data_IF_447111435807
#
_entry.id   IF_447111435807
#
_cell.length_a   1.000
_cell.length_b   1.000
_cell.length_c   1.000
_cell.angle_alpha   90.00
_cell.angle_beta   90.00
_cell.angle_gamma   90.00
#
_symmetry.space_group_name_H-M   'P 1'
#
loop_
_entity.id
_entity.type
_entity.pdbx_description
1 polymer ?
#
# COMPACT_ATOMS: atom_id res chain seq x y z
N UNK A 1 -18.56 1.30 -22.26
CA UNK A 1 -18.49 0.75 -20.99
C UNK A 1 -17.96 1.63 -20.08
N UNK A 2 -19.25 1.26 -19.12
CA UNK A 2 -18.58 2.08 -17.49
C UNK A 2 -17.22 0.86 -17.16
N UNK A 3 -16.12 1.48 -16.91
CA UNK A 3 -15.04 0.96 -16.42
C UNK A 3 -14.81 1.71 -15.06
N UNK A 4 -14.99 0.93 -14.05
CA UNK A 4 -14.80 1.60 -12.58
C UNK A 4 -13.95 0.63 -12.42
N UNK A 5 -12.80 0.78 -11.32
CA UNK A 5 -11.77 0.41 -10.93
C UNK A 5 -11.83 0.46 -8.53
N UNK A 6 -11.57 -0.08 -8.50
CA UNK A 6 -11.34 0.04 -7.20
C UNK A 6 -9.42 -0.58 -6.74
N UNK A 7 -8.87 0.43 -5.82
CA UNK A 7 -7.93 -0.04 -4.86
C UNK A 7 -7.90 0.18 -3.12
N UNK A 8 -8.37 -0.92 -2.64
CA UNK A 8 -8.05 -1.28 -1.47
C UNK A 8 -6.93 -1.12 -0.74
N UNK A 9 -6.52 0.31 0.16
CA UNK A 9 -5.32 0.47 0.89
C UNK A 9 -5.34 -0.11 2.29
N UNK A 10 -4.65 -1.39 2.60
CA UNK A 10 -4.88 -2.14 3.81
C UNK A 10 -3.87 -2.17 4.37
N UNK A 11 -3.09 -3.19 5.45
CA UNK A 11 -2.08 -3.57 6.36
C UNK A 11 -2.50 -4.02 7.22
N UNK A 12 -1.60 -5.03 8.03
CA UNK A 12 -1.49 -6.00 9.32
C UNK A 12 -1.63 -4.79 10.57
N UNK A 13 -0.89 -3.88 10.43
CA UNK A 13 -0.35 -2.48 11.71
C UNK A 13 -0.53 -1.41 10.89
N UNK A 14 -1.01 -0.59 11.95
CA UNK A 14 -1.33 0.87 11.87
C UNK A 14 0.03 1.43 11.84
N UNK A 15 0.08 2.65 11.74
CA UNK A 15 1.42 3.34 11.16
C UNK A 15 2.44 2.64 9.69
N UNK A 16 1.66 1.73 9.43
CA UNK A 16 2.43 1.66 8.21
C UNK A 16 2.73 1.80 6.36
N UNK A 17 2.22 3.67 6.48
CA UNK A 17 2.04 4.21 5.30
C UNK A 17 0.98 4.11 4.20
N UNK A 18 -0.11 3.55 4.91
CA UNK A 18 -1.72 3.58 4.20
C UNK A 18 -2.05 5.06 3.34
N UNK A 19 -2.55 5.89 4.22
CA UNK A 19 -2.53 7.17 3.73
C UNK A 19 -1.67 8.01 3.16
N UNK A 20 -0.66 7.72 3.46
CA UNK A 20 0.06 8.46 2.43
C UNK A 20 0.61 7.60 0.64
N UNK A 21 0.14 6.37 0.90
CA UNK A 21 0.44 5.55 -0.38
C UNK A 21 -1.24 6.26 -1.41
N UNK A 22 -2.22 6.23 -0.36
CA UNK A 22 -3.85 6.37 -0.80
C UNK A 22 -3.52 7.76 -1.52
N UNK A 23 -2.65 8.48 -0.85
CA UNK A 23 -3.23 10.18 -1.77
C UNK A 23 -1.63 10.35 -2.95
N UNK A 24 -0.89 9.33 -2.53
CA UNK A 24 0.32 9.66 -3.87
C UNK A 24 -0.44 8.81 -5.21
N UNK A 25 -1.23 7.82 -4.99
CA UNK A 25 -1.41 6.97 -6.08
C UNK A 25 -3.16 7.89 -6.59
N UNK A 26 -4.38 8.32 -5.34
CA UNK A 26 -4.90 9.27 -6.42
C UNK A 26 -4.40 10.40 -7.02
N UNK A 27 -3.39 10.83 -6.50
CA UNK A 27 -2.63 11.97 -7.27
C UNK A 27 -2.08 11.79 -8.40
N UNK A 28 -0.99 10.37 -8.55
CA UNK A 28 -1.10 9.95 -9.58
C UNK A 28 -1.73 9.23 -10.87
N UNK A 29 -3.19 8.71 -10.72
CA UNK A 29 -3.97 8.71 -11.34
C UNK A 29 -4.43 9.52 -11.81
N UNK A 30 -5.03 10.76 -11.37
CA UNK A 30 -5.74 11.95 -11.71
C UNK A 30 -4.51 12.75 -12.92
N UNK A 31 -3.39 12.82 -12.58
CA UNK A 31 -2.12 13.45 -13.37
C UNK A 31 -2.10 12.40 -14.25
N UNK A 32 -2.12 11.52 -14.87
CA UNK A 32 -2.64 10.62 -15.76
C UNK A 32 -3.94 10.82 -16.31
N UNK A 33 -4.72 11.71 -15.85
CA UNK A 33 -6.06 12.19 -16.48
C UNK A 33 -7.48 10.93 -16.35
N UNK A 34 -7.39 10.46 -14.92
CA UNK A 34 -8.38 9.72 -14.82
C UNK A 34 -9.22 10.20 -13.87
N UNK A 35 -10.54 10.11 -13.84
CA UNK A 35 -11.89 10.22 -12.91
C UNK A 35 -11.29 9.42 -11.37
N UNK A 36 -10.92 10.56 -10.22
CA UNK A 36 -10.28 9.36 -9.17
C UNK A 36 -11.70 10.04 -7.96
N UNK A 37 -11.49 9.12 -7.21
CA UNK A 37 -12.55 9.33 -5.65
C UNK A 37 -11.07 8.66 -4.81
N UNK A 38 -11.03 9.13 -3.64
CA UNK A 38 -10.35 8.61 -2.80
C UNK A 38 -11.27 8.90 -1.69
N UNK A 39 -11.90 7.35 -1.23
CA UNK A 39 -12.55 7.04 -0.26
C UNK A 39 -11.80 6.85 0.71
N UNK A 40 -12.05 7.90 1.98
CA UNK A 40 -11.36 7.55 3.45
C UNK A 40 -12.53 6.50 4.66
N UNK A 41 -12.51 6.21 4.52
CA UNK A 41 -12.96 5.00 5.75
C UNK A 41 -12.31 4.27 6.82
N UNK A 42 -11.17 5.32 6.92
CA UNK A 42 -10.22 5.19 8.56
C UNK A 42 -10.72 6.07 9.77
N UNK A 43 -11.73 4.77 10.03
CA UNK A 43 -12.03 5.63 11.24
C UNK A 43 -11.64 5.73 12.23
N UNK A 44 -10.57 5.67 12.82
CA UNK A 44 -9.44 5.88 13.50
C UNK A 44 -8.69 7.71 13.29
N UNK A 45 -8.59 7.53 12.18
CA UNK A 45 -7.87 8.96 11.51
C UNK A 45 -8.38 9.36 10.20
N UNK A 46 -9.35 10.13 10.00
CA UNK A 46 -9.81 9.92 8.54
C UNK A 46 -9.00 11.89 8.04
N UNK A 47 -7.46 11.07 8.11
CA UNK A 47 -6.52 12.35 7.83
C UNK A 47 -6.54 12.07 5.99
N UNK A 48 -6.53 11.36 4.80
CA UNK A 48 -6.83 11.44 3.68
C UNK A 48 -8.06 11.93 3.37
N UNK A 49 -8.87 12.20 3.44
CA UNK A 49 -10.32 13.25 3.65
C UNK A 49 -9.99 14.35 4.10
N UNK A 50 -9.56 14.98 5.17
CA UNK A 50 -9.27 15.95 5.78
C UNK A 50 -7.56 16.73 4.92
N UNK A 51 -6.70 15.71 4.51
CA UNK A 51 -5.18 16.37 4.09
C UNK A 51 -5.91 16.45 2.10
N UNK A 52 -6.65 15.51 1.51
CA UNK A 52 -7.29 16.32 0.46
C UNK A 52 -7.98 17.31 -0.04
N UNK A 53 -9.21 17.56 1.18
CA UNK A 53 -9.87 18.41 0.98
C UNK A 53 -9.07 20.07 1.15
N UNK A 54 -7.66 19.87 0.99
CA UNK A 54 -6.79 20.69 1.00
C UNK A 54 -6.10 21.16 -0.23
N UNK A 55 -6.37 20.15 -0.72
CA UNK A 55 -5.43 20.44 -2.09
C UNK A 55 -6.26 21.42 -3.14
N UNK A 56 -5.27 22.64 -4.08
CA UNK A 56 -6.01 23.59 -5.08
C UNK A 56 -5.48 23.23 -6.21
N UNK A 57 -5.52 23.78 -7.11
CA UNK A 57 -5.29 24.11 -8.54
C UNK A 57 -3.97 24.73 -8.53
N UNK A 58 -2.56 24.12 -9.10
CA UNK A 58 -1.83 25.38 -9.17
C UNK A 58 -1.69 26.72 -9.30
N UNK A 59 -2.56 27.04 -10.05
CA UNK A 59 -2.90 28.59 -10.61
C UNK A 59 -3.47 29.33 -8.98
N UNK A 60 -4.44 28.74 -8.38
CA UNK A 60 -5.12 29.15 -7.39
C UNK A 60 -3.91 28.94 -5.79
N UNK A 61 -3.46 28.00 -5.94
CA UNK A 61 -2.01 28.20 -4.67
C UNK A 61 -0.90 29.44 -5.35
N UNK A 62 -0.42 29.64 -6.43
CA UNK A 62 0.58 30.92 -6.81
C UNK A 62 -0.66 32.12 -6.64
N UNK A 63 -1.73 32.48 -6.52
CA UNK A 63 -2.26 33.10 -5.68
C UNK A 63 -2.95 33.55 -4.39
N UNK A 64 -2.55 32.19 -3.66
CA UNK A 64 -3.43 32.44 -2.61
C UNK A 64 -5.02 32.09 -2.18
N UNK A 65 -5.39 31.90 -3.55
CA UNK A 65 -6.58 31.45 -2.91
C UNK A 65 -7.28 30.41 -2.92
N UNK A 66 -8.20 29.84 -1.38
CA UNK A 66 -8.80 29.26 -1.46
C UNK A 66 -10.19 28.86 -1.82
N UNK A 67 -10.26 28.50 -2.71
CA UNK A 67 -11.54 28.31 -3.23
C UNK A 67 -12.89 27.07 -2.64
N UNK A 68 -14.12 27.81 -2.51
CA UNK A 68 -14.79 27.25 -1.65
C UNK A 68 -15.00 25.62 -2.56
N UNK A 69 -14.98 24.38 -1.61
CA UNK A 69 -15.11 23.20 -2.26
C UNK A 69 -16.78 23.02 -1.75
N UNK A 70 -17.31 22.78 -3.47
CA UNK A 70 -18.15 22.24 -2.94
C UNK A 70 -18.49 21.00 -2.55
N UNK A 71 -19.19 20.95 -1.32
CA UNK A 71 -19.84 19.40 -1.08
C UNK A 71 -21.25 19.30 -1.31
N UNK A 72 -21.63 18.27 -1.31
CA UNK A 72 -22.40 16.96 -1.62
C UNK A 72 -22.92 16.03 -0.43
N UNK A 73 -23.84 15.90 -0.39
CA UNK A 73 -24.30 14.27 0.19
C UNK A 73 -24.34 13.45 -0.41
N UNK A 74 -24.49 12.45 -0.58
CA UNK A 74 -24.60 10.82 -1.23
C UNK A 74 -25.12 9.55 0.08
N UNK A 75 -26.25 9.18 -0.08
CA UNK A 75 -26.83 8.09 0.78
C UNK A 75 -27.09 7.20 0.26
N UNK A 76 -27.44 7.07 -1.23
CA UNK A 76 -28.08 5.70 -1.99
C UNK A 76 -27.87 5.92 -3.58
N UNK A 77 -27.44 5.27 -4.34
CA UNK A 77 -27.13 5.04 -5.57
C UNK A 77 -27.12 3.26 -6.07
N UNK A 78 -27.89 3.04 -7.28
CA UNK A 78 -28.33 2.24 -8.32
C UNK A 78 -28.77 1.06 -6.90
N UNK A 79 -29.65 1.37 -6.08
CA UNK A 79 -31.03 0.77 -5.53
C UNK A 79 -30.33 0.12 -3.89
N UNK A 80 -28.85 0.73 -3.49
CA UNK A 80 -28.52 0.50 -2.63
C UNK A 80 -28.01 1.72 -1.78
N UNK A 81 -28.40 1.33 -0.53
CA UNK A 81 -28.28 2.64 0.39
C UNK A 81 -27.12 2.40 1.27
N UNK A 82 -26.18 3.46 1.19
CA UNK A 82 -24.64 3.80 2.42
C UNK A 82 -25.55 3.45 3.68
N UNK A 83 -25.22 2.58 4.61
CA UNK A 83 -25.65 2.63 6.14
C UNK A 83 -25.06 4.31 7.17
N UNK A 84 -23.67 4.81 6.63
CA UNK A 84 -24.01 6.24 6.98
C UNK A 84 -23.54 7.28 5.69
N UNK A 85 -24.42 8.81 5.76
CA UNK A 85 -24.49 9.37 4.65
C UNK A 85 -22.33 9.33 4.21
N UNK A 86 -22.36 9.47 3.02
CA UNK A 86 -20.49 9.80 2.16
C UNK A 86 -20.66 11.18 2.15
N UNK A 87 -19.86 12.47 2.64
CA UNK A 87 -19.40 13.25 2.61
C UNK A 87 -18.72 13.57 1.11
N UNK A 88 -19.21 14.13 0.16
CA UNK A 88 -18.37 14.34 -1.09
C UNK A 88 -17.87 15.96 -1.16
N UNK A 89 -16.35 15.96 -1.41
CA UNK A 89 -16.16 17.31 -1.64
C UNK A 89 -15.15 17.11 -3.12
N UNK A 90 -15.39 18.21 -4.00
CA UNK A 90 -15.06 18.20 -4.69
C UNK A 90 -13.72 18.67 -4.94
N UNK A 91 -12.44 18.18 -5.60
CA UNK A 91 -11.27 18.43 -5.04
C UNK A 91 -10.59 19.37 -6.51
N UNK A 92 -10.15 18.71 -7.44
CA UNK A 92 -9.98 19.26 -8.55
C UNK A 92 -10.92 18.82 -9.67
N UNK A 93 -10.91 19.63 -10.60
CA UNK A 93 -11.68 19.70 -11.80
C UNK A 93 -11.02 20.25 -13.08
N UNK A 94 -10.75 19.21 -14.17
CA UNK A 94 -10.33 19.63 -15.28
C UNK A 94 -11.90 19.51 -16.82
N UNK A 95 -11.66 20.01 -17.95
CA UNK A 95 -12.49 19.53 -18.58
C UNK A 95 -13.03 18.48 -18.80
N UNK A 96 -12.04 17.01 -18.85
CA UNK A 96 -12.21 15.94 -18.94
C UNK A 96 -12.49 15.02 -17.85
N UNK A 97 -11.87 15.18 -16.40
CA UNK A 97 -11.30 14.70 -15.50
C UNK A 97 -11.63 15.17 -13.98
N UNK A 98 -12.33 14.39 -13.23
CA UNK A 98 -12.16 15.03 -11.37
C UNK A 98 -11.37 14.46 -10.81
N UNK A 99 -10.86 14.80 -9.38
CA UNK A 99 -10.41 14.41 -8.84
C UNK A 99 -11.43 15.20 -6.93
N UNK A 100 -12.65 13.63 -6.64
CA UNK A 100 -13.63 13.71 -5.13
C UNK A 100 -12.66 13.03 -4.00
N UNK A 101 -13.18 13.50 -3.06
CA UNK A 101 -12.59 13.30 -1.81
C UNK A 101 -13.88 12.93 -0.94
N UNK A 102 -14.37 11.57 -0.72
CA UNK A 102 -15.16 11.09 -0.11
C UNK A 102 -15.01 10.79 1.98
N UNK A 103 -16.00 11.01 2.76
CA UNK A 103 -15.80 10.45 3.85
C UNK A 103 -17.29 10.20 4.45
N UNK A 104 -17.27 9.56 5.80
CA UNK A 104 -18.70 9.66 5.86
C UNK A 104 -19.10 11.12 6.42
N UNK A 105 -20.31 11.45 6.42
CA UNK A 105 -20.65 13.11 7.26
C UNK A 105 -20.26 13.05 9.18
N UNK A 106 -19.12 13.68 9.27
CA UNK A 106 -19.24 14.66 10.57
C UNK A 106 -19.42 13.86 12.04
N UNK A 107 -20.37 13.21 12.60
CA UNK A 107 -20.87 12.13 13.35
C UNK A 107 -20.17 11.09 13.21
N UNK A 108 -20.29 10.69 11.83
CA UNK A 108 -20.28 8.92 11.42
C UNK A 108 -18.72 9.05 10.77
N UNK A 109 -17.65 9.95 11.28
CA UNK A 109 -16.82 9.97 10.63
C UNK A 109 -15.43 8.81 11.43
N UNK A 110 -15.99 8.61 12.16
CA UNK A 110 -15.10 7.73 13.40
C UNK A 110 -15.88 6.06 13.90
N UNK A 111 -17.27 6.17 13.16
CA UNK A 111 -17.94 4.98 13.27
C UNK A 111 -17.13 3.73 12.85
N UNK A 112 -17.00 2.58 14.10
CA UNK A 112 -16.38 1.49 12.69
C UNK A 112 -17.50 0.97 12.22
N UNK A 113 -16.31 0.67 10.84
CA UNK A 113 -17.16 0.15 9.34
C UNK A 113 -16.86 -1.58 9.22
N UNK A 114 -17.88 -2.16 8.81
CA UNK A 114 -17.60 -4.20 8.69
C UNK A 114 -17.22 -3.86 7.21
N UNK A 115 -17.10 -5.01 6.58
CA UNK A 115 -16.51 -5.18 5.52
C UNK A 115 -17.71 -4.91 4.29
N UNK A 116 -19.38 -5.41 4.69
CA UNK A 116 -20.31 -5.11 3.82
C UNK A 116 -20.28 -3.65 3.75
N UNK A 117 -20.40 -2.83 4.99
CA UNK A 117 -20.41 -1.62 4.60
C UNK A 117 -19.65 -0.51 3.60
N UNK A 118 -18.05 -1.39 3.80
CA UNK A 118 -17.24 -0.92 2.73
C UNK A 118 -17.77 -1.54 1.39
N UNK A 119 -18.13 -2.33 1.19
CA UNK A 119 -18.61 -2.91 -0.14
C UNK A 119 -19.62 -1.91 -0.58
N UNK A 120 -20.50 -1.48 0.37
CA UNK A 120 -22.15 -0.52 -0.11
C UNK A 120 -21.53 0.85 -0.26
N UNK A 121 -20.90 1.24 0.19
CA UNK A 121 -20.40 2.31 -0.06
C UNK A 121 -19.07 2.62 -1.64
N UNK A 122 -18.72 1.90 -1.44
CA UNK A 122 -17.85 1.68 -3.02
C UNK A 122 -18.55 1.11 -4.04
N UNK A 123 -19.76 0.65 -3.95
CA UNK A 123 -20.68 0.32 -4.93
C UNK A 123 -21.77 1.64 -5.14
N UNK A 124 -22.04 2.40 -4.06
CA UNK A 124 -22.99 3.35 -4.49
C UNK A 124 -22.43 4.43 -4.87
N UNK A 125 -20.63 4.54 -4.84
CA UNK A 125 -19.98 5.87 -5.53
C UNK A 125 -19.96 5.23 -7.09
N UNK A 126 -19.63 3.76 -7.35
CA UNK A 126 -19.48 3.38 -8.71
C UNK A 126 -20.89 3.75 -9.41
N UNK A 127 -22.10 3.77 -8.52
CA UNK A 127 -23.17 3.75 -9.15
C UNK A 127 -23.67 5.27 -9.00
N UNK A 128 -22.75 6.51 -8.70
CA UNK A 128 -23.01 7.92 -8.90
C UNK A 128 -21.86 8.39 -9.76
N UNK A 129 -20.76 8.02 -10.62
CA UNK A 129 -20.07 7.91 -11.10
C UNK A 129 -19.31 7.21 -11.88
N UNK A 130 -19.39 8.01 -13.48
CA UNK A 130 -18.80 6.72 -14.27
C UNK A 130 -17.28 6.62 -14.51
N UNK A 131 -16.86 5.86 -14.98
CA UNK A 131 -15.58 5.83 -15.34
C UNK A 131 -14.28 6.33 -14.44
N UNK A 132 -14.57 5.90 -13.10
CA UNK A 132 -13.78 5.69 -11.90
C UNK A 132 -12.60 5.13 -11.29
N UNK A 133 -11.82 5.39 -10.61
CA UNK A 133 -10.66 5.15 -10.39
C UNK A 133 -11.00 4.91 -8.54
N UNK A 134 -11.82 4.46 -7.54
CA UNK A 134 -11.72 4.32 -5.97
C UNK A 134 -11.05 3.93 -5.50
N UNK A 135 -10.05 4.73 -5.30
CA UNK A 135 -8.65 4.43 -4.08
C UNK A 135 -9.76 4.59 -2.61
N UNK A 136 -9.28 3.54 -1.72
CA UNK A 136 -9.91 3.50 -0.32
C UNK A 136 -8.64 3.13 0.66
N UNK A 137 -8.87 4.45 1.47
CA UNK A 137 -8.04 4.23 2.69
C UNK A 137 -8.97 3.57 3.88
N UNK A 138 -8.54 2.74 4.60
CA UNK A 138 -9.51 1.85 5.90
C UNK A 138 -8.20 1.25 6.38
N UNK A 139 -8.89 1.67 7.44
CA UNK A 139 -7.88 0.69 9.02
C UNK A 139 -8.65 -0.87 8.99
N UNK A 140 -9.61 -1.24 8.01
CA UNK A 140 -9.31 -2.53 7.91
C UNK A 140 -8.23 -3.41 7.90
N UNK A 141 -8.24 -4.41 8.12
CA UNK A 141 -6.97 -5.43 7.54
C UNK A 141 -7.65 -6.65 6.87
N UNK A 142 -7.22 -7.15 5.95
CA UNK A 142 -8.03 -8.14 5.34
C UNK A 142 -8.36 -9.27 5.69
N UNK A 143 -7.74 -9.68 6.65
CA UNK A 143 -8.46 -10.24 8.08
C UNK A 143 -9.78 -9.33 8.52
N UNK A 144 -9.94 -8.74 8.38
CA UNK A 144 -11.42 -7.93 9.11
C UNK A 144 -12.34 -7.75 7.84
N UNK A 145 -12.04 -8.58 6.21
CA UNK A 145 -12.62 -8.10 5.60
C UNK A 145 -13.76 -9.40 5.66
N UNK A 146 -13.65 -10.43 6.56
CA UNK A 146 -14.27 -11.88 6.86
C UNK A 146 -15.67 -10.78 7.31
N UNK A 147 -17.30 -10.95 6.27
CA UNK A 147 -17.98 -10.60 6.66
C UNK A 147 -19.15 -11.49 8.05
N UNK A 148 -19.44 -10.73 8.89
CA UNK A 148 -20.20 -11.66 9.92
C UNK A 148 -21.58 -12.68 9.69
N UNK A 149 -21.70 -12.49 8.42
CA UNK A 149 -22.60 -13.31 7.98
C UNK A 149 -22.89 -14.14 6.85
N UNK A 150 -23.34 -15.09 6.73
CA UNK A 150 -22.95 -16.07 5.41
C UNK A 150 -23.52 -15.54 4.11
N UNK A 151 -24.72 -15.04 3.85
CA UNK A 151 -25.37 -14.01 3.08
C UNK A 151 -24.57 -12.90 2.87
N UNK A 152 -24.06 -11.92 3.57
CA UNK A 152 -23.15 -11.17 3.23
C UNK A 152 -22.46 -11.07 2.01
N UNK A 153 -21.71 -12.58 2.47
CA UNK A 153 -20.75 -12.94 1.02
C UNK A 153 -21.53 -12.72 -0.46
N UNK A 154 -22.46 -13.23 -0.58
CA UNK A 154 -23.40 -13.50 -1.63
C UNK A 154 -23.66 -11.55 -1.78
N UNK A 155 -23.86 -10.97 -0.96
CA UNK A 155 -24.25 -9.37 -1.32
C UNK A 155 -23.00 -8.65 -1.02
N UNK A 156 -21.75 -8.76 -0.50
CA UNK A 156 -20.69 -8.45 -1.50
C UNK A 156 -20.23 -8.57 -2.89
N UNK A 157 -20.53 -10.14 -3.71
CA UNK A 157 -20.31 -10.14 -4.96
C UNK A 157 -21.18 -9.24 -5.43
N UNK A 158 -22.12 -9.44 -5.10
CA UNK A 158 -23.39 -8.76 -6.44
C UNK A 158 -22.91 -7.19 -5.81
N UNK A 159 -22.41 -6.67 -4.95
CA UNK A 159 -21.71 -4.98 -4.51
C UNK A 159 -20.74 -4.88 -5.82
N UNK A 160 -19.58 -5.82 -6.19
CA UNK A 160 -18.56 -5.87 -6.96
C UNK A 160 -19.11 -6.04 -8.34
N UNK A 161 -20.36 -5.75 -8.98
CA UNK A 161 -20.82 -5.95 -10.42
C UNK A 161 -20.23 -4.86 -11.18
N UNK A 162 -20.39 -3.47 -10.51
CA UNK A 162 -20.09 -2.57 -11.50
C UNK A 162 -18.40 -1.94 -11.26
N UNK A 163 -17.74 -2.99 -11.09
CA UNK A 163 -16.21 -2.78 -10.96
C UNK A 163 -15.82 -4.17 -12.17
N UNK A 164 -15.02 -3.46 -13.20
CA UNK A 164 -14.35 -4.34 -14.10
C UNK A 164 -13.05 -4.60 -13.56
N UNK A 165 -12.16 -3.87 -12.40
CA UNK A 165 -11.02 -4.49 -12.12
C UNK A 165 -11.03 -4.34 -10.88
N UNK A 166 -10.59 -4.86 -9.75
CA UNK A 166 -10.03 -4.48 -8.30
C UNK A 166 -8.84 -5.03 -7.76
N UNK A 167 -8.29 -4.19 -6.48
CA UNK A 167 -6.97 -4.68 -6.39
C UNK A 167 -7.06 -4.41 -4.87
N UNK A 168 -6.49 -5.11 -3.83
CA UNK A 168 -6.02 -4.86 -2.87
C UNK A 168 -4.59 -4.64 -2.50
N UNK A 169 -4.26 -3.43 -2.10
CA UNK A 169 -2.66 -3.14 -1.58
C UNK A 169 -2.55 -3.42 -0.45
N UNK A 170 -2.00 -4.10 -0.16
CA UNK A 170 -1.32 -4.91 1.23
C UNK A 170 0.49 -4.75 1.74
N UNK A 171 0.35 -3.51 2.41
CA UNK A 171 1.76 -3.34 2.99
C UNK A 171 2.26 -3.99 3.73
N UNK A 172 3.31 -4.78 3.75
CA UNK A 172 3.95 -5.33 4.61
C UNK A 172 5.03 -4.24 5.01
N UNK A 173 5.51 -5.06 6.82
CA UNK A 173 6.65 -4.26 6.99
C UNK A 173 7.08 -5.41 8.20
N UNK A 174 8.79 -5.11 8.53
CA UNK A 174 9.48 -5.96 9.24
C UNK A 174 8.21 -6.35 10.45
N UNK A 175 7.16 -5.56 10.85
CA UNK A 175 6.28 -5.59 12.17
C UNK A 175 4.64 -6.55 11.81
N UNK A 176 4.68 -6.39 10.75
CA UNK A 176 3.73 -7.36 9.80
C UNK A 176 3.90 -8.52 9.90
N UNK A 177 5.48 -8.79 9.26
CA UNK A 177 6.04 -9.84 9.38
C UNK A 177 6.18 -10.84 10.79
N UNK A 178 6.61 -10.25 11.72
CA UNK A 178 6.63 -10.78 12.60
C UNK A 178 5.35 -10.98 13.77
N UNK A 179 4.60 -10.47 13.26
CA UNK A 179 3.11 -10.30 14.11
C UNK A 179 2.38 -11.69 13.97
N UNK A 180 2.24 -12.34 14.88
CA UNK A 180 1.74 -13.32 15.60
C UNK A 180 0.19 -12.97 16.27
N UNK A 181 -1.18 -14.06 16.31
CA UNK A 181 -2.00 -13.58 16.46
C UNK A 181 -2.74 -14.69 17.26
N UNK A 182 -2.85 -14.67 18.29
CA UNK A 182 -3.53 -15.78 19.05
C UNK A 182 -5.05 -15.63 19.35
N UNK A 183 -6.07 -16.85 18.32
CA UNK A 183 -7.00 -17.26 18.34
C UNK A 183 -7.58 -18.27 19.12
N UNK A 184 -7.96 -18.07 20.23
CA UNK A 184 -8.15 -19.49 21.69
C UNK A 184 -6.96 -19.98 21.33
N UNK A 185 -6.49 -21.19 21.18
CA UNK A 185 -5.74 -21.76 21.65
C UNK A 185 -4.63 -21.93 20.62
N UNK A 186 -4.89 -21.52 19.47
CA UNK A 186 -3.92 -21.23 18.21
C UNK A 186 -2.92 -20.00 18.35
N UNK A 187 -1.83 -20.03 17.77
CA UNK A 187 -1.06 -19.12 16.82
C UNK A 187 -0.97 -18.87 15.45
N UNK A 188 -1.40 -17.81 15.17
CA UNK A 188 -1.81 -17.69 13.80
C UNK A 188 -0.51 -16.10 13.21
N UNK A 189 0.05 -16.61 12.26
CA UNK A 189 0.48 -15.92 11.54
C UNK A 189 0.05 -14.85 11.31
N UNK A 190 0.02 -13.75 10.54
CA UNK A 190 -0.33 -12.68 9.58
C UNK A 190 -0.86 -13.26 8.47
N UNK A 191 0.01 -14.27 7.67
CA UNK A 191 0.34 -14.86 6.74
C UNK A 191 -0.95 -16.44 6.64
N UNK A 192 -1.02 -16.90 8.05
CA UNK A 192 -2.20 -17.76 7.89
C UNK A 192 -3.77 -17.18 8.04
N UNK A 193 -3.79 -15.56 8.80
CA UNK A 193 -4.65 -15.08 8.39
C UNK A 193 -5.60 -14.92 6.78
N UNK A 194 -4.37 -14.11 6.15
CA UNK A 194 -4.72 -13.81 4.84
C UNK A 194 -4.73 -14.85 4.18
N UNK A 195 -4.17 -16.05 4.35
CA UNK A 195 -4.69 -17.06 3.47
C UNK A 195 -6.04 -18.17 3.28
N UNK A 196 -6.40 -18.01 5.08
CA UNK A 196 -7.91 -18.22 6.13
C UNK A 196 -8.55 -17.38 4.96
N UNK A 197 -8.66 -15.89 5.06
CA UNK A 197 -9.73 -15.15 4.04
C UNK A 197 -9.91 -15.20 2.86
N UNK A 198 -8.45 -15.83 2.25
CA UNK A 198 -8.76 -15.39 0.47
C UNK A 198 -9.62 -17.11 0.62
N UNK A 199 -9.18 -18.20 1.28
CA UNK A 199 -10.27 -19.36 1.40
C UNK A 199 -11.75 -19.16 1.75
N UNK A 200 -11.82 -18.21 2.65
CA UNK A 200 -13.15 -18.17 2.84
C UNK A 200 -14.50 -17.59 1.65
N UNK A 201 -13.40 -16.24 0.97
CA UNK A 201 -13.93 -15.98 -0.33
C UNK A 201 -14.01 -16.66 -1.06
N UNK A 202 -13.07 -17.50 -1.79
CA UNK A 202 -13.17 -18.50 -2.77
C UNK A 202 -14.27 -19.80 -2.71
N UNK A 203 -14.27 -20.35 -1.42
CA UNK A 203 -15.24 -21.04 -1.11
C UNK A 203 -16.59 -21.09 -1.40
N UNK A 204 -16.71 -19.29 -1.14
CA UNK A 204 -18.53 -18.79 -1.56
C UNK A 204 -18.34 -18.14 -3.01
N UNK A 205 -17.45 -18.54 -3.57
CA UNK A 205 -17.45 -18.05 -5.50
C UNK A 205 -16.93 -16.59 -5.22
N UNK A 206 -16.82 -15.80 -4.18
CA UNK A 206 -16.43 -14.45 -4.43
C UNK A 206 -15.57 -13.99 -4.94
N UNK A 207 -14.80 -13.20 -5.76
CA UNK A 207 -13.82 -13.33 -6.60
C UNK A 207 -12.89 -12.23 -6.07
N UNK A 208 -13.09 -11.74 -4.94
CA UNK A 208 -12.05 -10.62 -4.45
C UNK A 208 -10.98 -10.33 -4.46
N UNK A 209 -10.04 -11.47 -3.95
CA UNK A 209 -9.01 -11.52 -3.67
C UNK A 209 -8.08 -12.83 -5.05
N UNK A 210 -8.49 -13.08 -5.72
CA UNK A 210 -8.48 -14.30 -6.77
C UNK A 210 -8.47 -15.60 -6.18
N UNK A 211 -7.74 -16.60 -6.87
CA UNK A 211 -8.18 -18.00 -6.57
C UNK A 211 -7.16 -18.29 -5.33
N UNK A 212 -6.06 -17.38 -5.06
CA UNK A 212 -4.79 -17.42 -3.87
C UNK A 212 -4.33 -16.21 -3.92
N UNK A 213 -5.03 -15.46 -4.15
CA UNK A 213 -4.40 -13.71 -3.61
C UNK A 213 -3.95 -12.91 -4.58
N UNK A 214 -3.89 -13.33 -6.56
CA UNK A 214 -3.25 -12.95 -7.27
C UNK A 214 -3.91 -11.53 -7.40
N UNK A 215 -4.84 -10.85 -6.82
CA UNK A 215 -5.47 -9.37 -6.82
C UNK A 215 -4.99 -8.72 -5.72
N UNK A 216 -3.83 -9.12 -4.59
CA UNK A 216 -3.22 -8.35 -3.83
C UNK A 216 -2.02 -7.87 -4.33
N UNK A 217 -1.61 -6.63 -4.19
CA UNK A 217 -1.16 -6.11 -4.44
C UNK A 217 0.06 -5.68 -3.38
N UNK A 218 1.21 -6.61 -3.09
CA UNK A 218 2.46 -6.46 -2.23
C UNK A 218 3.27 -5.84 -2.16
N UNK A 219 3.09 -4.14 -1.12
CA UNK A 219 4.17 -3.35 -0.92
C UNK A 219 5.08 -4.03 0.19
N UNK A 220 6.29 -4.29 -0.10
CA UNK A 220 7.53 -4.37 1.24
C UNK A 220 8.17 -3.04 1.39
N UNK A 221 8.21 -2.88 2.65
CA UNK A 221 8.81 -1.44 3.37
C UNK A 221 9.56 -1.72 4.34
N UNK A 222 10.67 -1.81 4.88
CA UNK A 222 11.58 -2.05 6.27
C UNK A 222 10.75 -1.28 7.38
N UNK A 223 9.94 -0.53 7.35
CA UNK A 223 9.28 0.57 7.95
C UNK A 223 10.29 1.07 9.43
N UNK A 224 11.55 1.44 8.42
CA UNK A 224 12.70 2.32 9.64
C UNK A 224 12.81 4.07 9.44
N UNK A 225 12.70 4.82 10.54
CA UNK A 225 12.31 5.66 10.93
C UNK A 225 12.98 6.60 11.44
N UNK A 226 14.23 6.30 11.75
CA UNK A 226 15.82 7.48 12.08
C UNK A 226 16.63 8.19 10.99
N UNK A 227 16.33 9.27 11.33
CA UNK A 227 17.81 9.92 10.55
C UNK A 227 18.94 8.89 10.77
N UNK A 228 20.01 8.89 9.86
CA UNK A 228 21.24 8.03 9.74
C UNK A 228 21.85 8.97 10.48
N UNK A 229 22.33 9.02 11.88
CA UNK A 229 23.52 10.08 12.63
C UNK A 229 24.44 9.02 11.79
N UNK A 230 25.68 9.67 11.02
CA UNK A 230 26.38 8.66 10.22
C UNK A 230 27.03 7.34 10.76
N UNK A 231 27.10 7.04 11.97
CA UNK A 231 27.55 6.17 12.69
C UNK A 231 26.83 4.81 12.45
N UNK A 232 25.64 4.76 12.60
CA UNK A 232 24.56 3.51 12.36
C UNK A 232 24.67 3.04 10.80
N UNK A 233 24.42 3.86 10.08
CA UNK A 233 24.63 3.63 8.23
C UNK A 233 25.80 2.91 8.68
N UNK A 234 27.09 3.53 8.70
CA UNK A 234 28.06 3.13 8.87
C UNK A 234 28.31 1.53 9.47
N UNK A 235 28.10 1.28 10.49
CA UNK A 235 28.12 -0.30 10.65
C UNK A 235 27.15 -0.82 10.15
N UNK A 236 25.86 -0.58 10.12
CA UNK A 236 25.04 -1.08 8.82
C UNK A 236 25.68 -1.87 8.29
N UNK A 237 26.23 -0.44 7.56
CA UNK A 237 27.20 -1.03 5.87
C UNK A 237 28.22 -1.43 6.29
N UNK A 238 29.12 -2.04 7.18
CA UNK A 238 30.47 -2.61 7.70
C UNK A 238 29.81 -3.74 7.80
N UNK A 239 28.87 -4.08 8.33
CA UNK A 239 27.93 -5.78 8.65
C UNK A 239 27.53 -6.02 7.60
N UNK A 240 26.97 -5.29 6.31
CA UNK A 240 26.55 -5.31 5.16
C UNK A 240 27.77 -5.80 4.43
N UNK A 241 28.84 -5.16 4.25
CA UNK A 241 29.65 -5.03 3.43
C UNK A 241 30.41 -6.57 3.44
N UNK A 242 30.84 -6.71 4.74
CA UNK A 242 31.55 -8.15 4.82
C UNK A 242 30.42 -9.52 5.03
N UNK A 243 28.91 -9.18 4.50
CA UNK A 243 27.90 -10.16 4.61
C UNK A 243 27.67 -9.96 2.76
N UNK A 244 28.41 -9.37 2.48
CA UNK A 244 28.65 -8.11 1.05
C UNK A 244 29.76 -9.52 -0.16
N UNK A 245 29.95 -10.56 0.72
CA UNK A 245 30.61 -11.03 -0.63
C UNK A 245 29.47 -12.59 -1.36
N UNK A 246 28.68 -11.89 -0.83
CA UNK A 246 27.24 -12.65 -2.29
C UNK A 246 27.10 -11.90 -3.35
N UNK A 247 28.12 -11.96 -4.89
CA UNK A 247 27.45 -11.66 -5.71
C UNK A 247 26.07 -11.91 -5.91
N UNK A 248 24.90 -10.67 -5.61
CA UNK A 248 24.21 -10.70 -5.96
C UNK A 248 24.44 -11.09 -7.53
N UNK A 249 23.75 -12.10 -8.68
CA UNK A 249 23.42 -11.96 -9.83
C UNK A 249 22.35 -11.26 -10.46
N UNK A 250 22.74 -10.25 -10.21
CA UNK A 250 21.74 -9.15 -10.73
C UNK A 250 21.88 -8.09 -11.35
N UNK A 251 22.23 -7.51 -12.82
CA UNK A 251 23.30 -7.00 -13.12
C UNK A 251 23.44 -5.28 -12.32
N UNK A 252 24.09 -5.24 -11.25
CA UNK A 252 23.87 -3.73 -10.80
C UNK A 252 25.02 -4.35 -9.82
N UNK A 253 26.51 -4.31 -10.21
CA UNK A 253 27.91 -3.96 -9.53
C UNK A 253 27.33 -3.14 -8.11
N UNK A 254 27.34 -3.45 -7.09
CA UNK A 254 27.43 -2.46 -5.36
C UNK A 254 28.54 -1.97 -5.86
N UNK A 255 28.69 -0.62 -6.83
CA UNK A 255 29.82 0.23 -6.33
C UNK A 255 30.58 0.70 -5.08
N UNK A 256 31.47 0.56 -4.64
CA UNK A 256 32.07 0.78 -3.49
C UNK A 256 32.07 2.16 -3.63
N UNK A 257 31.69 2.47 -2.21
CA UNK A 257 31.52 3.46 -0.84
C UNK A 257 32.73 4.52 -1.53
N UNK A 258 32.96 5.39 -2.22
CA UNK A 258 33.46 6.43 -2.80
C UNK A 258 32.90 7.80 -3.29
N UNK A 259 31.04 7.52 -3.01
CA UNK A 259 30.76 8.67 -3.47
C UNK A 259 29.47 8.98 -2.72
N UNK A 260 28.78 10.23 -2.92
CA UNK A 260 27.29 10.82 -2.36
C UNK A 260 26.14 9.87 -1.91
N UNK A 261 25.91 10.46 -0.68
CA UNK A 261 24.49 9.30 -0.58
C UNK A 261 23.42 9.40 -1.89
N UNK A 262 23.28 10.62 -2.04
CA UNK A 262 22.16 10.94 -2.88
C UNK A 262 22.62 9.97 -4.25
N UNK A 263 23.76 9.56 -4.99
CA UNK A 263 24.14 9.02 -5.54
C UNK A 263 24.09 7.43 -5.41
N UNK A 264 23.88 6.63 -4.38
CA UNK A 264 23.88 5.75 -3.94
C UNK A 264 22.25 5.16 -3.81
N UNK A 265 21.58 6.20 -3.58
CA UNK A 265 20.23 6.37 -3.39
C UNK A 265 19.58 5.85 -5.08
N UNK A 266 19.94 6.60 -5.79
CA UNK A 266 19.49 7.17 -7.20
C UNK A 266 19.77 5.42 -7.76
N UNK A 267 20.89 5.10 -7.51
CA UNK A 267 21.20 3.76 -7.87
C UNK A 267 20.55 2.54 -7.73
N UNK A 268 19.74 2.87 -6.33
CA UNK A 268 18.94 1.46 -5.40
C UNK A 268 17.66 1.72 -6.08
N UNK A 269 16.97 3.08 -6.44
CA UNK A 269 15.56 3.47 -7.23
C UNK A 269 15.58 2.90 -8.85
N UNK A 270 17.13 3.04 -9.97
CA UNK A 270 17.16 2.60 -10.62
C UNK A 270 16.80 1.19 -10.94
N UNK A 271 18.00 0.52 -9.50
CA UNK A 271 17.72 -1.11 -9.83
C UNK A 271 16.91 -1.42 -9.69
N UNK A 272 15.65 -1.08 -8.55
CA UNK A 272 14.35 -1.08 -8.50
C UNK A 272 13.50 -0.63 -9.61
N UNK A 273 13.66 0.20 -10.29
CA UNK A 273 12.92 0.79 -11.53
C UNK A 273 13.18 -0.65 -12.74
N UNK A 274 14.88 -0.90 -12.80
CA UNK A 274 14.68 -1.69 -13.58
C UNK A 274 14.19 -3.24 -13.05
N UNK A 275 14.21 -3.92 -12.24
CA UNK A 275 13.13 -4.52 -11.76
C UNK A 275 11.84 -4.82 -11.75
N UNK A 276 10.77 -3.35 -11.95
CA UNK A 276 9.92 -3.52 -11.78
C UNK A 276 9.16 -3.49 -13.21
N UNK A 277 10.39 -3.20 -14.27
CA UNK A 277 9.82 -3.12 -15.70
C UNK A 277 10.14 -4.60 -16.06
N UNK A 278 11.03 -5.66 -15.65
CA UNK A 278 11.42 -6.78 -16.07
C UNK A 278 10.28 -7.61 -15.15
N UNK A 279 8.86 -7.52 -14.31
CA UNK A 279 8.16 -8.27 -13.96
C UNK A 279 7.34 -8.94 -14.71
N UNK A 280 6.97 -10.43 -14.18
CA UNK A 280 6.49 -11.21 -14.69
C UNK A 280 5.91 -12.05 -13.68
N UNK A 281 4.74 -12.61 -14.06
CA UNK A 281 4.06 -14.11 -13.01
C UNK A 281 3.69 -12.96 -11.67
N UNK A 282 2.60 -13.82 -11.07
CA UNK A 282 1.88 -13.33 -9.85
C UNK A 282 2.57 -14.06 -8.73
N UNK A 283 2.50 -13.05 -7.47
CA UNK A 283 3.15 -13.87 -6.54
C UNK A 283 1.91 -14.43 -5.81
N UNK A 284 1.59 -15.13 -6.08
CA UNK A 284 0.16 -15.95 -4.68
C UNK A 284 0.54 -16.38 -3.17
N UNK A 285 -0.05 -16.92 -2.58
CA UNK A 285 -0.08 -16.96 -0.81
C UNK A 285 0.72 -17.95 -0.39
N UNK A 286 0.77 -18.87 -1.59
CA UNK A 286 1.24 -20.13 -1.29
C UNK A 286 2.30 -19.87 -1.54
N UNK A 287 3.26 -19.19 -2.52
CA UNK A 287 4.87 -19.06 -2.89
C UNK A 287 4.86 -18.16 -1.72
N UNK A 288 4.05 -17.04 -0.89
CA UNK A 288 4.55 -16.38 0.23
C UNK A 288 4.99 -17.05 1.34
N UNK A 289 3.74 -18.20 1.52
CA UNK A 289 3.82 -18.61 2.86
C UNK A 289 5.33 -19.80 2.66
N UNK A 290 5.90 -20.21 1.51
CA UNK A 290 7.21 -21.14 1.36
C UNK A 290 8.26 -19.75 2.27
N UNK A 291 8.20 -18.58 1.14
CA UNK A 291 9.36 -16.88 1.41
C UNK A 291 9.08 -17.24 2.87
N UNK A 292 8.11 -17.28 3.70
CA UNK A 292 7.90 -16.93 4.89
C UNK A 292 8.39 -17.82 5.81
N UNK A 293 8.27 -19.28 5.79
CA UNK A 293 8.71 -20.20 6.63
C UNK A 293 10.16 -20.26 6.53
N UNK A 294 10.63 -19.87 4.76
CA UNK A 294 12.20 -20.20 5.16
C UNK A 294 12.86 -19.07 5.95
N UNK A 295 12.52 -17.92 5.62
CA UNK A 295 12.64 -16.60 6.36
C UNK A 295 12.99 -16.99 7.87
N UNK A 296 11.83 -17.71 8.55
CA UNK A 296 11.35 -17.19 9.73
C UNK A 296 12.53 -19.05 10.56
N UNK A 297 12.91 -19.90 9.77
CA UNK A 297 13.35 -20.71 10.54
C UNK A 297 15.20 -19.58 10.34
N UNK A 298 15.11 -19.30 8.68
CA UNK A 298 16.66 -18.48 8.96
C UNK A 298 16.76 -17.82 9.95
N UNK A 299 15.66 -16.82 10.88
CA UNK A 299 15.62 -15.88 11.76
C UNK A 299 15.71 -17.04 13.09
N UNK A 300 15.05 -18.03 13.28
CA UNK A 300 15.15 -18.84 14.66
C UNK A 300 16.79 -18.90 14.58
N UNK A 301 17.16 -19.88 13.67
CA UNK A 301 18.77 -20.50 13.56
C UNK A 301 19.58 -19.05 14.24
N UNK A 302 19.12 -17.65 13.66
CA UNK A 302 20.26 -16.69 13.80
C UNK A 302 20.18 -16.44 15.47
N UNK A 303 18.93 -16.47 15.80
CA UNK A 303 18.78 -16.19 17.53
C UNK A 303 18.95 -16.84 18.18
N UNK A 304 19.46 -18.35 17.50
CA UNK A 304 19.99 -19.44 18.36
C UNK A 304 21.37 -19.05 18.38
N UNK A 305 21.48 -19.05 17.54
CA UNK A 305 23.03 -18.82 17.66
C UNK A 305 23.98 -17.21 18.33
N UNK A 306 23.01 -16.77 18.04
CA UNK A 306 23.32 -15.14 18.72
C UNK A 306 22.57 -14.80 19.72
N UNK A 307 22.53 -14.99 21.11
CA UNK A 307 21.29 -14.73 22.10
C UNK A 307 21.17 -13.11 22.62
N UNK A 308 22.08 -12.50 21.88
CA UNK A 308 22.55 -10.29 22.45
C UNK A 308 21.47 -10.17 20.57
N UNK A 309 21.05 -11.04 19.86
CA UNK A 309 20.51 -10.32 18.20
C UNK A 309 19.44 -9.61 18.86
N UNK A 310 18.97 -9.28 19.96
CA UNK A 310 17.69 -8.42 20.15
C UNK A 310 18.54 -6.99 21.14
N UNK A 311 19.57 -7.27 21.87
CA UNK A 311 19.82 -6.69 23.09
C UNK A 311 20.91 -5.65 22.68
N UNK A 312 21.99 -6.09 21.49
CA UNK A 312 23.31 -4.93 21.15
C UNK A 312 23.03 -4.09 20.15
N UNK A 313 22.31 -4.92 18.93
CA UNK A 313 21.20 -4.46 18.05
C UNK A 313 20.75 -2.94 17.99
N UNK A 314 21.18 -1.46 17.61
CA UNK A 314 20.39 -0.80 16.85
C UNK A 314 19.04 -0.99 16.62
N UNK A 315 17.87 -1.19 17.10
CA UNK A 315 17.12 -0.89 16.47
C UNK A 315 16.38 -1.41 14.86
N UNK A 316 16.81 -0.48 14.26
CA UNK A 316 16.79 0.00 13.05
C UNK A 316 17.98 -0.71 12.32
N UNK A 317 19.43 -1.39 12.84
CA UNK A 317 19.55 -2.62 11.53
C UNK A 317 19.26 -4.01 12.04
N UNK A 318 18.44 -4.28 12.83
CA UNK A 318 17.33 -5.80 13.32
C UNK A 318 16.61 -5.55 12.04
N UNK A 319 15.82 -4.21 12.29
CA UNK A 319 14.82 -4.24 10.90
C UNK A 319 14.94 -4.40 9.92
N UNK A 320 16.39 -3.50 9.22
CA UNK A 320 16.86 -3.85 7.99
C UNK A 320 17.66 -5.45 7.68
N UNK A 321 18.25 -5.84 8.83
CA UNK A 321 18.43 -7.41 8.55
C UNK A 321 17.30 -7.67 8.03
N UNK A 322 16.29 -8.09 9.01
CA UNK A 322 14.70 -8.68 8.98
C UNK A 322 14.40 -8.61 7.46
N UNK A 323 14.08 -7.61 6.75
CA UNK A 323 13.63 -7.20 5.33
C UNK A 323 14.77 -7.78 4.57
N UNK A 324 16.10 -7.48 4.48
CA UNK A 324 17.08 -8.30 3.46
C UNK A 324 16.86 -9.71 3.36
N UNK A 325 16.88 -10.28 5.18
CA UNK A 325 16.32 -12.15 4.95
C UNK A 325 15.23 -12.20 4.01
N UNK A 326 14.39 -11.21 4.41
CA UNK A 326 13.39 -11.72 3.56
C UNK A 326 12.77 -11.47 2.07
N UNK A 327 13.84 -10.39 1.63
CA UNK A 327 13.95 -10.16 0.01
C UNK A 327 14.93 -11.12 -0.61
N UNK A 328 16.37 -11.58 0.41
CA UNK A 328 16.60 -12.80 0.06
C UNK A 328 16.14 -14.23 -0.14
N UNK A 329 15.56 -14.58 0.59
CA UNK A 329 14.00 -15.62 0.46
C UNK A 329 13.52 -15.53 -0.90
N UNK A 330 12.85 -14.49 -0.79
CA UNK A 330 11.87 -14.12 -1.91
C UNK A 330 12.62 -14.26 -3.09
N UNK A 331 14.03 -13.77 -3.37
CA UNK A 331 14.61 -13.68 -5.04
C UNK A 331 14.81 -15.14 -5.06
N UNK A 332 15.45 -16.30 -4.07
CA UNK A 332 15.82 -17.57 -4.03
C UNK A 332 14.45 -18.03 -4.69
N UNK A 333 13.77 -18.43 -3.93
CA UNK A 333 12.32 -18.98 -4.37
C UNK A 333 11.83 -18.89 -5.30
N UNK A 334 11.32 -17.45 -5.68
CA UNK A 334 11.17 -16.66 -6.74
C UNK A 334 12.04 -17.23 -8.53
N UNK A 335 12.93 -17.00 -8.01
CA UNK A 335 14.19 -17.50 -9.18
C UNK A 335 13.83 -18.73 -9.84
N UNK A 336 13.63 -20.00 -8.44
CA UNK A 336 13.43 -21.05 -8.57
C UNK A 336 12.26 -21.22 -9.68
N UNK A 337 11.08 -20.70 -10.32
CA UNK A 337 9.96 -20.57 -10.78
C UNK A 337 9.94 -19.87 -11.91
N UNK A 338 10.70 -18.91 -11.72
CA UNK A 338 10.89 -17.57 -12.69
C UNK A 338 12.35 -17.14 -13.10
N UNK A 339 13.26 -17.91 -13.38
CA UNK A 339 14.44 -17.98 -13.65
C UNK A 339 14.94 -15.99 -14.63
N UNK A 340 14.26 -16.06 -15.42
CA UNK A 340 14.83 -14.95 -16.68
C UNK A 340 14.14 -13.62 -15.52
N UNK A 341 13.00 -13.46 -14.71
CA UNK A 341 12.12 -12.38 -14.14
C UNK A 341 12.90 -11.96 -12.33
N UNK A 342 12.60 -10.45 -12.70
CA UNK A 342 13.59 -9.99 -11.61
C UNK A 342 12.35 -9.22 -10.56
N UNK A 343 11.36 -9.41 -10.57
CA UNK A 343 10.01 -9.46 -9.30
C UNK A 343 8.45 -10.01 -10.19
N UNK A 344 7.61 -10.41 -9.16
CA UNK A 344 6.09 -10.48 -9.80
C UNK A 344 5.42 -9.34 -9.79
N UNK A 345 4.92 -9.40 -10.56
CA UNK A 345 3.81 -7.84 -11.04
C UNK A 345 3.21 -7.49 -10.08
N UNK A 346 3.18 -7.91 -9.01
CA UNK A 346 1.82 -7.74 -7.97
C UNK A 346 2.88 -7.24 -6.86
N UNK A 347 4.22 -7.16 -6.97
CA UNK A 347 5.09 -6.94 -5.84
C UNK A 347 5.87 -5.50 -6.16
N UNK A 348 5.74 -4.25 -4.72
CA UNK A 348 6.37 -3.23 -5.18
C UNK A 348 7.24 -3.17 -3.69
N UNK A 349 8.52 -2.43 -3.88
CA UNK A 349 9.75 -3.15 -3.20
C UNK A 349 9.91 -0.87 -2.59
N UNK A 350 9.27 -0.86 -1.26
CA UNK A 350 9.82 0.53 -0.68
C UNK A 350 10.79 0.41 0.23
N UNK A 351 12.04 0.46 -0.79
CA UNK A 351 13.33 0.07 -0.24
C UNK A 351 13.51 1.28 1.26
N UNK A 352 12.82 1.97 1.60
CA UNK A 352 12.98 2.78 2.76
C UNK A 352 11.94 3.94 2.90
N UNK A 353 11.14 4.05 3.79
CA UNK A 353 10.59 4.76 4.23
C UNK A 353 10.85 6.47 4.68
N UNK A 354 11.42 7.01 4.28
CA UNK A 354 12.53 8.32 4.75
C UNK A 354 11.60 8.94 6.00
N UNK A 355 12.33 9.33 7.06
CA UNK A 355 12.20 10.97 6.96
C UNK A 355 10.91 11.86 7.24
N UNK A 356 11.09 11.82 5.71
CA UNK A 356 9.77 12.32 5.35
C UNK A 356 8.24 12.18 5.73
N UNK A 357 8.19 10.57 5.39
CA UNK A 357 6.80 10.08 5.78
C UNK A 357 6.31 10.30 7.19
N UNK A 358 7.18 9.86 8.23
CA UNK A 358 6.94 10.72 9.32
C UNK A 358 5.89 11.47 10.11
N UNK A 359 6.50 12.96 9.09
CA UNK A 359 5.88 13.96 9.13
C UNK A 359 5.20 14.14 7.95
N UNK A 360 5.06 13.44 6.98
CA UNK A 360 4.07 13.46 5.77
C UNK A 360 2.58 13.69 6.07
N UNK A 361 1.63 13.34 6.83
CA UNK A 361 0.64 12.96 7.05
C UNK A 361 0.37 14.21 8.23
N UNK A 362 1.47 14.50 9.22
CA UNK A 362 1.17 15.84 9.93
C UNK A 362 1.87 17.15 9.40
N UNK A 363 2.72 17.49 8.54
CA UNK A 363 3.36 18.26 7.57
C UNK A 363 2.11 18.52 6.64
N UNK A 364 1.66 17.55 6.35
CA UNK A 364 0.54 17.66 5.43
C UNK A 364 -1.08 17.94 5.61
N UNK A 365 -1.08 17.67 7.29
CA UNK A 365 -2.45 18.36 7.72
C UNK A 365 -2.02 19.35 8.43
N UNK A 366 -0.82 20.09 8.63
CA UNK A 366 -0.68 21.70 9.32
C UNK A 366 -0.69 22.35 8.23
N UNK A 367 -0.72 22.22 6.91
CA UNK A 367 -0.31 23.00 5.77
C UNK A 367 -2.14 23.20 5.32
N UNK A 368 -2.04 24.56 4.89
CA UNK A 368 -3.55 25.04 5.22
C UNK A 368 -3.87 24.79 3.58
N UNK A 369 -2.88 24.75 2.57
CA UNK A 369 -3.29 24.78 1.24
C UNK A 369 -1.86 23.88 0.54
N UNK A 370 -2.16 22.79 -0.10
CA UNK A 370 -1.54 22.07 -0.80
C UNK A 370 -2.04 21.70 -2.27
N UNK A 371 -0.66 21.64 -3.22
CA UNK A 371 -1.40 20.81 -4.44
C UNK A 371 -0.85 19.74 -4.81
N UNK A 372 -1.09 19.26 -5.96
CA UNK A 372 -0.96 17.79 -6.22
C UNK A 372 0.83 17.63 -6.20
N UNK A 373 1.19 18.62 -6.29
CA UNK A 373 3.01 18.58 -6.58
C UNK A 373 3.67 18.22 -5.54
N UNK A 374 2.73 19.43 -4.64
CA UNK A 374 3.63 18.94 -2.88
C UNK A 374 3.41 17.70 -2.39
N UNK A 375 2.24 16.77 -2.80
CA UNK A 375 1.99 15.53 -2.33
C UNK A 375 3.26 14.35 -2.76
N UNK A 376 2.72 14.70 -3.86
CA UNK A 376 3.92 13.82 -4.71
C UNK A 376 5.35 14.30 -4.81
N UNK A 377 6.17 15.50 -4.34
CA UNK A 377 7.64 15.74 -3.97
C UNK A 377 7.89 15.31 -2.67
N UNK A 378 6.83 15.39 -1.85
CA UNK A 378 7.33 15.37 -0.41
C UNK A 378 7.21 13.63 -0.18
N UNK A 379 6.86 13.06 -1.02
CA UNK A 379 6.93 11.55 -1.08
C UNK A 379 7.26 11.02 -2.75
N UNK A 380 8.25 11.94 -3.36
CA UNK A 380 8.89 11.73 -4.76
C UNK A 380 9.52 10.30 -4.98
N UNK A 381 10.27 9.35 -4.04
CA UNK A 381 10.89 8.19 -4.30
C UNK A 381 9.80 7.35 -4.24
N UNK A 382 8.78 7.37 -3.17
CA UNK A 382 7.61 6.53 -3.39
C UNK A 382 6.41 6.69 -4.54
N UNK A 383 6.63 8.02 -4.55
CA UNK A 383 5.87 8.47 -6.31
C UNK A 383 6.32 7.94 -7.76
N UNK A 384 7.58 7.87 -7.57
CA UNK A 384 8.12 7.22 -8.97
C UNK A 384 8.18 5.74 -9.23
N UNK A 385 8.44 5.10 -7.78
CA UNK A 385 8.22 3.73 -8.15
C UNK A 385 6.62 3.26 -8.21
N UNK A 386 5.85 4.14 -7.70
CA UNK A 386 4.34 3.65 -8.07
C UNK A 386 3.75 3.78 -9.15
N UNK A 387 4.86 5.20 -9.82
CA UNK A 387 4.19 5.77 -10.99
C UNK A 387 4.69 4.43 -12.24
N UNK A 388 6.12 4.03 -11.63
CA UNK A 388 6.62 3.19 -12.81
C UNK A 388 5.74 1.72 -13.07
N UNK A 389 5.14 1.13 -11.88
CA UNK A 389 4.47 0.30 -11.57
C UNK A 389 2.89 0.17 -12.44
N UNK A 390 1.93 1.70 -12.08
CA UNK A 390 1.05 2.04 -12.74
C UNK A 390 1.35 2.17 -14.24
N UNK A 391 2.23 2.56 -14.92
CA UNK A 391 2.86 2.28 -16.59
C UNK A 391 2.84 1.06 -16.86
N UNK A 392 3.28 0.26 -15.87
CA UNK A 392 3.25 -1.23 -16.46
C UNK A 392 1.73 -1.84 -16.92
N UNK A 393 1.05 -1.84 -15.43
CA UNK A 393 -0.86 -2.50 -15.44
C UNK A 393 -1.09 -1.54 -16.05
N UNK A 394 -0.96 -0.27 -16.70
CA UNK A 394 -1.91 0.39 -17.55
C UNK A 394 -1.84 0.10 -19.22
N UNK A 395 -0.54 -0.54 -19.25
CA UNK A 395 -0.22 -0.38 -20.91
C UNK A 395 -1.01 -1.97 -21.15
N UNK A 396 -1.20 -3.03 -20.06
CA UNK A 396 -1.60 -4.46 -20.68
C UNK A 396 -3.01 -4.46 -20.31
N UNK A 397 -3.73 -3.28 -19.87
CA UNK A 397 -5.74 -3.49 -19.27
C UNK A 397 -6.13 -2.53 -20.17
#
# INVERSE_FOLDING_TARGET
>A
MNISRFFILTSGKGGSGRTPIALVLSSLLFRHGRNVVLLDLNFSNPDAFFISTKIVSPEDYYVGRTPIKKSTILTEAGGEKAKWPLQVCDVLKTEKNFFKSVARVSKYLYAPIDALEMFRALYVIANTYENIDVIVDTNLNIPSLIPQKEDDYQKIKDLLAPFSDYKIIYIWNTGSLARKTRIGKSVLSEFDLLEKTISEYKLRGVNIFGNWGERIVHILTPNLYEKPSKPVLRRVMEMLSSLIAIRIPMGVELVSQTGDEESYMRKIIEGIKIMHLWGEGTLDIRTLRIIFEQYSQEIEEEVKRSPDFGIDIRSASIVYYLFKVFLKKMNQIWRKAHPHTLLPENLIIIPYMIEKMINYVEALLSADIITLKTILDRAKEVSNIISIWLIQHEQYG
#
